data_IF_835362815379
#
_entry.id   IF_835362815379
#
_cell.length_a   1.000
_cell.length_b   1.000
_cell.length_c   1.000
_cell.angle_alpha   90.00
_cell.angle_beta   90.00
_cell.angle_gamma   90.00
#
_symmetry.space_group_name_H-M   'P 1'
#
loop_
_entity.id
_entity.type
_entity.pdbx_description
1 polymer ?
#
# COMPACT_ATOMS: atom_id res chain seq x y z
N UNK A 1 -13.13 3.77 -0.61
CA UNK A 1 -14.22 3.27 -1.07
C UNK A 1 -14.43 2.13 0.10
N UNK A 2 -15.73 1.87 0.66
CA UNK A 2 -16.11 1.50 1.84
C UNK A 2 -15.72 1.91 2.58
N UNK A 3 -15.37 3.32 3.01
CA UNK A 3 -14.81 4.19 4.10
C UNK A 3 -13.56 4.04 4.22
N UNK A 4 -12.87 3.14 3.42
CA UNK A 4 -11.38 3.13 3.44
C UNK A 4 -10.40 4.09 2.67
N UNK A 5 -9.76 5.07 3.11
CA UNK A 5 -8.86 5.94 2.01
C UNK A 5 -7.46 5.28 2.26
N UNK A 6 -6.99 5.44 1.51
CA UNK A 6 -5.20 5.28 1.12
C UNK A 6 -4.84 6.83 0.25
N UNK A 7 -3.94 6.71 0.99
CA UNK A 7 -2.61 7.96 0.71
C UNK A 7 -1.61 7.49 0.19
N UNK A 8 -1.09 7.57 -1.13
CA UNK A 8 0.26 7.55 -1.08
C UNK A 8 1.24 8.30 -0.99
N UNK A 9 2.31 8.48 -0.14
CA UNK A 9 3.62 9.72 -0.30
C UNK A 9 4.84 8.85 -1.15
N UNK A 10 5.15 9.11 -2.12
CA UNK A 10 6.35 8.44 -3.28
C UNK A 10 7.33 9.44 -2.85
N UNK A 11 8.43 8.95 -2.59
CA UNK A 11 10.09 9.63 -2.90
C UNK A 11 10.83 8.71 -3.62
N UNK A 12 11.69 9.72 -4.20
CA UNK A 12 12.85 9.00 -5.44
C UNK A 12 14.11 9.42 -4.62
N UNK A 13 15.41 8.58 -4.65
CA UNK A 13 16.24 9.50 -4.46
C UNK A 13 17.30 9.47 -5.90
N UNK A 14 17.54 10.61 -6.35
CA UNK A 14 18.67 11.29 -7.16
C UNK A 14 19.80 10.20 -7.97
N UNK A 15 20.60 10.02 -6.66
CA UNK A 15 21.40 8.97 -6.16
C UNK A 15 21.24 7.45 -6.72
N UNK A 16 19.70 6.80 -6.37
CA UNK A 16 19.67 6.06 -6.79
C UNK A 16 18.19 5.52 -7.71
N UNK A 17 18.55 5.91 -8.98
CA UNK A 17 17.56 6.06 -10.04
C UNK A 17 16.54 4.51 -10.15
N UNK A 18 15.18 4.82 -10.00
CA UNK A 18 14.78 3.73 -10.20
C UNK A 18 14.37 3.09 -8.84
N UNK A 19 14.57 3.83 -7.87
CA UNK A 19 14.32 2.99 -6.15
C UNK A 19 13.55 3.96 -5.82
N UNK A 20 12.18 4.00 -5.65
CA UNK A 20 10.90 4.60 -4.91
C UNK A 20 10.29 3.84 -3.49
N UNK A 21 10.82 4.93 -2.50
CA UNK A 21 9.94 4.48 -1.06
C UNK A 21 9.06 5.39 -1.34
N UNK A 22 7.52 4.28 -0.68
CA UNK A 22 6.25 4.73 -1.10
C UNK A 22 5.66 4.46 0.66
N UNK A 23 5.36 5.39 1.32
CA UNK A 23 4.54 5.57 2.83
C UNK A 23 2.96 5.55 2.24
N UNK A 24 2.06 4.48 2.51
CA UNK A 24 1.19 4.13 2.54
C UNK A 24 0.14 4.22 3.79
N UNK A 25 -0.92 5.42 3.65
CA UNK A 25 -1.28 5.87 4.54
C UNK A 25 -2.95 5.55 4.22
N UNK A 26 -3.20 4.66 5.57
CA UNK A 26 -5.00 3.69 5.43
C UNK A 26 -5.50 4.78 6.20
N UNK A 27 -6.55 5.22 6.07
CA UNK A 27 -7.35 5.45 7.34
C UNK A 27 -8.95 4.89 7.03
N UNK A 28 -9.76 5.02 8.28
CA UNK A 28 -11.09 4.44 8.39
C UNK A 28 -12.11 5.57 8.73
N UNK A 29 -12.96 5.94 7.60
CA UNK A 29 -14.02 6.75 7.95
C UNK A 29 -15.42 6.18 8.23
N UNK A 30 -15.51 5.14 8.28
CA UNK A 30 -16.44 3.95 9.50
C UNK A 30 -16.33 3.96 10.28
N UNK A 31 -17.66 3.96 11.36
CA UNK A 31 -18.20 4.06 12.93
C UNK A 31 -17.25 2.91 13.33
N UNK A 32 -17.19 1.94 12.38
CA UNK A 32 -16.79 0.53 12.97
C UNK A 32 -15.04 0.28 12.70
N UNK A 33 -14.70 -0.68 13.47
CA UNK A 33 -13.12 -0.95 13.13
C UNK A 33 -12.99 -1.54 11.75
N UNK A 34 -11.93 -1.29 11.04
CA UNK A 34 -11.63 -2.40 9.92
C UNK A 34 -10.46 -3.44 10.80
N UNK A 35 -10.97 -4.44 10.19
CA UNK A 35 -10.39 -5.65 10.90
C UNK A 35 -9.68 -6.39 9.63
N UNK A 36 -8.77 -7.20 9.88
CA UNK A 36 -8.32 -8.40 9.11
C UNK A 36 -7.36 -7.45 7.77
N UNK A 37 -6.85 -6.30 7.61
CA UNK A 37 -6.26 -5.41 7.01
C UNK A 37 -5.20 -6.15 6.55
N UNK A 38 -5.34 -6.31 5.16
CA UNK A 38 -4.02 -6.79 4.01
C UNK A 38 -3.64 -6.04 2.58
N UNK A 39 -2.47 -6.13 2.50
CA UNK A 39 -2.25 -5.41 1.06
C UNK A 39 -1.19 -5.89 0.58
N UNK A 40 -1.91 -6.12 -0.59
CA UNK A 40 -0.53 -7.17 -1.72
C UNK A 40 -0.61 -5.96 -2.86
N UNK A 41 0.57 -5.97 -2.96
CA UNK A 41 1.63 -5.17 -4.12
C UNK A 41 2.23 -6.33 -5.14
N UNK A 42 1.98 -6.19 -6.19
CA UNK A 42 2.82 -7.05 -7.75
C UNK A 42 3.28 -5.98 -8.13
N UNK A 43 4.42 -6.49 -8.60
CA UNK A 43 5.35 -5.43 -9.58
C UNK A 43 5.57 -6.73 -10.40
N UNK A 44 5.95 -5.65 -11.69
CA UNK A 44 6.35 -6.94 -13.02
C UNK A 44 7.91 -7.70 -12.85
N UNK A 45 8.09 -8.41 -13.87
CA UNK A 45 9.90 -9.51 -13.35
C UNK A 45 10.63 -8.61 -13.39
N UNK A 46 10.46 -7.40 -14.08
CA UNK A 46 12.21 -6.47 -14.18
C UNK A 46 12.09 -5.52 -13.01
N UNK A 47 11.28 -5.56 -11.90
CA UNK A 47 11.25 -4.70 -10.53
C UNK A 47 11.61 -5.83 -9.74
N UNK A 48 11.83 -5.48 -8.47
CA UNK A 48 11.67 -5.87 -7.16
C UNK A 48 11.19 -4.96 -6.27
N UNK A 49 10.57 -5.62 -5.05
CA UNK A 49 9.63 -4.93 -3.82
C UNK A 49 10.07 -5.59 -3.02
N UNK A 50 9.73 -4.61 -1.43
CA UNK A 50 10.14 -5.14 -0.53
C UNK A 50 8.96 -3.89 0.59
N UNK A 51 8.38 -4.87 1.10
CA UNK A 51 7.28 -4.73 1.99
C UNK A 51 7.66 -5.05 2.83
N UNK A 52 7.05 -3.70 4.00
CA UNK A 52 7.59 -3.84 5.54
C UNK A 52 5.74 -4.30 6.16
N UNK A 53 5.89 -4.70 7.43
CA UNK A 53 4.53 -5.31 7.77
C UNK A 53 3.59 -3.69 8.02
N UNK A 54 2.29 -3.55 7.84
CA UNK A 54 1.89 -2.61 8.47
C UNK A 54 2.14 -2.53 9.56
N UNK A 55 1.97 -1.53 10.69
CA UNK A 55 1.64 -1.05 12.12
C UNK A 55 0.65 -1.58 12.57
N UNK A 56 -0.83 -1.81 11.94
CA UNK A 56 -1.70 -2.83 12.94
C UNK A 56 -2.60 -3.19 11.42
N UNK A 57 -2.94 -4.37 11.45
CA UNK A 57 -4.15 -4.93 11.15
C UNK A 57 -5.55 -4.55 10.79
N UNK A 58 -5.51 -3.71 12.40
CA UNK A 58 -7.04 -3.09 12.54
C UNK A 58 -7.03 -1.35 11.91
N UNK A 59 -7.69 -1.30 11.40
CA UNK A 59 -8.16 0.23 11.11
C UNK A 59 -9.18 1.04 12.33
N UNK A 60 -9.26 1.83 13.17
CA UNK A 60 -10.11 2.44 14.38
C UNK A 60 -10.70 3.64 13.47
N UNK A 61 -11.55 4.06 13.43
CA UNK A 61 -12.05 5.04 13.22
C UNK A 61 -10.98 6.44 12.96
N UNK A 62 -10.41 7.16 12.42
CA UNK A 62 -10.28 8.01 12.66
C UNK A 62 -8.41 8.28 12.83
N UNK A 63 -8.17 6.99 13.05
CA UNK A 63 -6.60 6.34 13.26
C UNK A 63 -6.06 5.94 11.91
N UNK A 64 -4.89 6.66 11.52
CA UNK A 64 -4.25 6.50 10.79
C UNK A 64 -3.02 5.22 10.70
N UNK A 65 -2.75 4.43 9.65
CA UNK A 65 -1.75 3.37 9.79
C UNK A 65 -1.41 3.73 8.38
N UNK A 66 -0.25 3.73 8.77
CA UNK A 66 1.16 3.49 7.97
C UNK A 66 1.84 2.57 7.56
N UNK A 67 2.32 1.78 6.25
CA UNK A 67 2.86 0.93 5.69
C UNK A 67 3.84 1.34 4.65
N UNK A 68 5.24 0.72 4.55
CA UNK A 68 6.45 1.23 3.87
C UNK A 68 6.29 0.09 2.89
N UNK A 69 6.47 0.60 1.52
CA UNK A 69 7.28 -0.43 0.82
C UNK A 69 8.50 0.43 -0.07
N UNK A 70 9.42 -0.64 -0.18
CA UNK A 70 9.94 -0.13 -1.68
C UNK A 70 10.36 -1.08 -2.62
N UNK A 71 10.37 -0.14 -3.83
CA UNK A 71 10.24 -0.86 -5.12
C UNK A 71 11.39 -0.11 -5.56
N UNK A 72 11.84 -0.87 -6.44
CA UNK A 72 13.06 -0.96 -7.42
C UNK A 72 13.19 -1.05 -8.66
N UNK A 73 13.16 -0.58 -9.76
CA UNK A 73 12.91 -0.87 -10.71
C UNK A 73 14.30 -1.09 -11.59
N UNK A 74 14.69 -2.23 -12.15
CA UNK A 74 16.34 -2.20 -12.63
C UNK A 74 16.42 -1.94 -14.24
N UNK A 75 15.15 -1.29 -14.64
CA UNK A 75 15.47 -1.17 -16.32
C UNK A 75 14.67 -0.16 -16.41
N UNK A 76 14.94 1.11 -15.49
CA UNK A 76 14.53 2.22 -16.12
C UNK A 76 15.28 2.93 -17.22
N UNK A 77 14.15 3.06 -17.91
CA UNK A 77 14.78 4.22 -19.26
C UNK A 77 14.49 2.92 -20.25
N UNK A 78 14.18 2.08 -20.00
CA UNK A 78 13.21 0.94 -20.92
C UNK A 78 12.23 0.05 -20.79
N UNK A 79 11.82 0.11 -19.48
CA UNK A 79 10.96 -0.31 -18.93
C UNK A 79 9.81 0.66 -17.84
N UNK A 80 8.38 1.03 -18.18
CA UNK A 80 7.92 2.16 -16.94
C UNK A 80 8.00 0.93 -15.78
N UNK A 81 8.12 1.80 -14.64
CA UNK A 81 7.41 1.80 -13.19
C UNK A 81 6.07 1.36 -13.12
N UNK A 82 5.56 0.21 -13.11
CA UNK A 82 4.80 0.22 -12.49
C UNK A 82 4.09 -1.09 -11.57
N UNK A 83 2.75 -0.75 -10.28
CA UNK A 83 2.39 -1.05 -9.07
C UNK A 83 1.03 -1.41 -9.34
N UNK A 84 1.00 -2.89 -9.18
CA UNK A 84 -0.72 -2.91 -8.59
C UNK A 84 -1.00 -3.60 -7.44
N UNK A 85 -2.24 -2.76 -6.28
CA UNK A 85 -2.30 -3.00 -5.27
C UNK A 85 -3.27 -3.45 -5.18
N UNK A 86 -3.71 -4.49 -4.35
CA UNK A 86 -5.03 -5.25 -3.86
C UNK A 86 -5.46 -4.95 -1.92
N UNK A 87 -6.30 -4.79 -1.79
CA UNK A 87 -6.48 -4.61 -0.27
C UNK A 87 -7.70 -5.37 0.24
N UNK A 88 -7.68 -5.89 0.96
CA UNK A 88 -8.01 -6.96 1.65
C UNK A 88 -8.66 -6.63 3.14
N UNK A 89 -10.00 -6.63 3.82
CA UNK A 89 -10.45 -6.44 5.06
C UNK A 89 -11.64 -6.42 5.19
N UNK A 90 -12.13 -6.46 6.73
CA UNK A 90 -13.47 -6.65 7.32
C UNK A 90 -13.58 -5.42 7.74
N UNK A 91 -15.08 -5.52 7.17
CA UNK A 91 -15.82 -4.09 7.47
C UNK A 91 -17.01 -4.87 8.29
N UNK A 92 -17.63 -4.68 9.43
CA UNK A 92 -18.97 -5.12 10.23
C UNK A 92 -19.02 -6.62 9.55
N UNK A 93 -17.94 -7.64 9.82
CA UNK A 93 -18.20 -8.65 9.64
C UNK A 93 -18.66 -9.33 8.36
N UNK A 94 -18.04 -8.26 7.29
CA UNK A 94 -17.95 -8.42 5.49
C UNK A 94 -16.69 -8.32 5.66
N UNK A 95 -16.53 -9.89 4.65
CA UNK A 95 -15.12 -9.14 3.79
C UNK A 95 -15.47 -8.05 2.57
N UNK A 96 -14.33 -7.25 2.08
CA UNK A 96 -14.03 -6.40 1.37
C UNK A 96 -12.65 -6.51 0.69
N UNK A 97 -12.82 -6.42 -1.06
CA UNK A 97 -11.52 -6.25 -1.60
C UNK A 97 -11.76 -5.02 -2.44
N UNK A 98 -10.57 -4.02 -2.52
CA UNK A 98 -10.41 -3.07 -3.75
C UNK A 98 -9.06 -3.47 -4.42
N UNK A 99 -9.12 -3.08 -5.65
CA UNK A 99 -8.31 -3.40 -6.42
C UNK A 99 -7.65 -2.15 -7.52
#
# INVERSE_FOLDING_TARGET
SHGVNIIFQCRTDASRPGQYRIRAVFTNSNAANVTDFDMKVAVPPWMKKVIKPAQSTTLAPGQPVYQFIQIMNNQLGSKASVMKIKLDFVVNGTKQSIS
#
